data_IF_448548945440
#
_entry.id   IF_448548945440
#
_cell.length_a   1.000
_cell.length_b   1.000
_cell.length_c   1.000
_cell.angle_alpha   90.00
_cell.angle_beta   90.00
_cell.angle_gamma   90.00
#
_symmetry.space_group_name_H-M   'P 1'
#
loop_
_entity.id
_entity.type
_entity.pdbx_description
1 polymer ?
#
# COMPACT_ATOMS: atom_id res chain seq x y z
N UNK A 1 -2.83 -1.97 7.87
CA UNK A 1 -1.32 -2.53 7.77
C UNK A 1 -2.17 -4.51 8.40
N UNK A 2 -2.82 -4.94 7.94
CA UNK A 2 -3.50 -6.23 8.71
C UNK A 2 -2.61 -7.48 8.65
N UNK A 3 -1.23 -7.01 8.01
CA UNK A 3 -0.17 -8.17 7.96
C UNK A 3 0.70 -7.92 8.90
N UNK A 4 0.79 -8.91 10.44
CA UNK A 4 1.20 -8.83 11.57
C UNK A 4 2.74 -8.48 10.67
N UNK A 5 3.33 -9.17 9.86
CA UNK A 5 5.26 -9.17 9.68
C UNK A 5 5.52 -7.87 9.18
N UNK A 6 4.64 -7.03 7.90
CA UNK A 6 5.09 -6.07 7.41
C UNK A 6 4.66 -4.73 8.37
N UNK A 7 3.70 -5.52 9.31
CA UNK A 7 3.46 -3.87 10.51
C UNK A 7 4.43 -4.05 11.04
N UNK A 8 4.94 -4.77 12.08
CA UNK A 8 6.43 -5.29 12.97
C UNK A 8 7.27 -4.24 12.41
N UNK A 9 7.65 -4.76 11.04
CA UNK A 9 8.93 -3.91 10.29
C UNK A 9 8.89 -2.72 10.29
N UNK A 10 7.39 -2.19 10.26
CA UNK A 10 7.52 -0.40 10.05
C UNK A 10 7.46 -0.31 11.82
N UNK A 11 7.00 -0.69 12.57
CA UNK A 11 7.30 -0.34 13.68
C UNK A 11 8.81 -0.23 14.45
N UNK A 12 9.23 -1.58 13.91
CA UNK A 12 10.80 -2.08 14.41
C UNK A 12 11.83 -0.66 13.80
N UNK A 13 11.38 -0.18 12.89
CA UNK A 13 11.84 0.88 12.32
C UNK A 13 11.85 2.01 12.50
N UNK A 14 11.34 2.88 13.41
CA UNK A 14 10.49 3.86 14.06
C UNK A 14 10.32 4.93 13.36
N UNK A 15 10.95 5.02 12.22
CA UNK A 15 10.53 6.23 11.01
C UNK A 15 9.04 6.16 10.90
N UNK A 16 8.48 5.60 10.95
CA UNK A 16 6.39 5.96 11.02
C UNK A 16 6.21 6.41 12.03
N UNK A 17 6.94 6.56 13.28
CA UNK A 17 6.54 7.44 14.41
C UNK A 17 7.17 8.58 14.25
N UNK A 18 8.65 8.49 13.80
CA UNK A 18 9.54 9.91 13.53
C UNK A 18 9.53 11.10 12.27
N UNK A 19 8.81 10.37 11.27
CA UNK A 19 8.67 10.94 10.29
C UNK A 19 7.93 10.25 9.09
N UNK A 20 7.03 9.66 9.43
CA UNK A 20 5.44 9.06 8.92
C UNK A 20 5.38 9.81 7.53
N UNK A 21 5.46 11.49 7.85
CA UNK A 21 5.19 12.29 6.76
C UNK A 21 6.27 12.27 5.78
N UNK A 22 7.37 12.09 5.64
CA UNK A 22 8.44 11.74 4.77
C UNK A 22 8.36 10.34 4.02
N UNK A 23 7.63 9.60 4.74
CA UNK A 23 8.22 7.89 4.29
C UNK A 23 6.57 7.65 2.97
N UNK A 24 5.78 8.67 3.86
CA UNK A 24 4.30 8.55 2.75
C UNK A 24 4.39 9.36 1.88
N UNK A 25 5.20 11.04 1.85
CA UNK A 25 5.63 11.41 0.42
C UNK A 25 6.77 10.63 -0.24
N UNK A 26 7.42 10.20 0.32
CA UNK A 26 8.05 9.00 -0.29
C UNK A 26 7.46 7.89 -1.40
N UNK A 27 6.30 7.43 -0.64
CA UNK A 27 6.06 6.44 -1.64
C UNK A 27 4.91 7.47 -2.57
N UNK A 28 4.38 8.35 -2.09
CA UNK A 28 3.38 8.94 -2.80
C UNK A 28 3.95 10.26 -4.06
N UNK A 29 5.35 10.25 -3.86
CA UNK A 29 5.91 10.83 -4.86
C UNK A 29 6.32 9.96 -5.97
N UNK A 30 7.23 8.98 -5.48
CA UNK A 30 7.59 7.68 -6.21
C UNK A 30 6.86 6.84 -6.81
N UNK A 31 5.49 6.79 -6.73
CA UNK A 31 3.96 6.31 -7.43
C UNK A 31 3.52 7.35 -8.72
N UNK A 32 3.47 8.24 -8.47
CA UNK A 32 3.24 8.97 -9.55
C UNK A 32 4.40 9.35 -10.70
N UNK A 33 5.44 9.96 -9.96
CA UNK A 33 6.57 9.90 -10.51
C UNK A 33 6.96 8.60 -11.65
N UNK A 34 6.68 7.73 -11.34
CA UNK A 34 7.14 6.15 -12.01
C UNK A 34 5.43 6.05 -12.84
N UNK A 35 4.51 6.17 -13.15
CA UNK A 35 3.83 6.46 -13.45
C UNK A 35 3.47 7.65 -14.90
N UNK A 36 3.75 8.75 -14.61
CA UNK A 36 3.81 9.91 -15.63
C UNK A 36 5.31 9.78 -16.07
N UNK A 37 6.20 9.22 -15.63
CA UNK A 37 7.64 8.59 -16.29
C UNK A 37 7.68 7.60 -17.08
N UNK A 38 8.40 7.31 -18.05
CA UNK A 38 8.23 6.05 -18.25
C UNK A 38 9.39 4.92 -17.55
N UNK A 39 9.62 4.26 -17.30
CA UNK A 39 10.19 3.66 -16.08
C UNK A 39 11.74 3.02 -17.05
N UNK A 40 11.61 3.30 -18.39
CA UNK A 40 12.87 3.44 -19.23
C UNK A 40 13.52 4.51 -18.96
N UNK A 41 13.10 5.46 -18.37
CA UNK A 41 13.91 6.98 -18.28
C UNK A 41 14.92 6.82 -16.77
N UNK A 42 15.97 7.83 -17.39
CA UNK A 42 16.88 7.57 -16.75
C UNK A 42 16.65 7.73 -15.32
N UNK A 43 15.66 8.45 -15.22
CA UNK A 43 15.19 8.76 -13.74
C UNK A 43 14.91 8.01 -12.73
N UNK A 44 13.40 6.81 -14.02
CA UNK A 44 13.06 5.95 -13.29
C UNK A 44 13.68 4.82 -12.78
N UNK A 45 15.53 4.69 -13.33
CA UNK A 45 15.76 3.27 -13.05
C UNK A 45 16.69 3.71 -11.79
N UNK A 46 16.92 5.35 -11.92
CA UNK A 46 17.89 5.79 -10.43
C UNK A 46 16.54 5.63 -9.33
N UNK A 47 15.68 5.85 -9.42
CA UNK A 47 14.41 6.19 -8.68
C UNK A 47 14.13 4.51 -8.25
N UNK A 48 14.14 3.57 -8.80
CA UNK A 48 14.04 2.11 -8.48
C UNK A 48 15.42 1.94 -7.94
N UNK A 49 16.74 2.18 -8.02
CA UNK A 49 17.20 1.84 -7.53
C UNK A 49 17.80 1.99 -6.18
N UNK A 50 17.12 3.45 -6.28
CA UNK A 50 17.24 4.14 -4.60
C UNK A 50 16.83 3.10 -3.51
N UNK A 51 15.32 3.15 -4.45
CA UNK A 51 14.03 2.27 -3.44
C UNK A 51 15.02 0.56 -2.98
N UNK A 52 15.16 0.17 -3.97
CA UNK A 52 16.06 -1.04 -4.32
C UNK A 52 16.84 -1.07 -3.02
N UNK A 53 17.76 0.25 -2.78
CA UNK A 53 18.98 0.23 -1.37
C UNK A 53 18.43 0.42 -0.33
N UNK A 54 17.15 0.93 -0.52
CA UNK A 54 16.44 1.32 1.20
C UNK A 54 15.75 -0.18 1.16
N UNK A 55 15.57 -0.75 0.80
CA UNK A 55 15.19 -2.31 1.11
C UNK A 55 16.77 -2.91 1.17
N UNK A 56 16.63 -2.66 2.83
CA UNK A 56 17.31 -3.33 3.88
C UNK A 56 17.55 -5.17 3.62
N UNK A 57 18.74 -5.59 4.25
CA UNK A 57 18.99 -6.97 4.49
C UNK A 57 17.89 -7.80 5.15
N UNK A 58 17.16 -8.41 4.55
CA UNK A 58 16.39 -9.65 4.94
C UNK A 58 14.88 -9.58 6.43
N UNK A 59 14.37 -8.96 6.23
CA UNK A 59 13.19 -9.02 7.03
C UNK A 59 11.62 -9.20 6.25
N UNK A 60 11.48 -8.77 5.15
CA UNK A 60 10.25 -9.61 4.47
C UNK A 60 10.07 -10.57 3.56
N UNK A 61 9.49 -11.39 3.54
CA UNK A 61 9.90 -12.73 2.87
C UNK A 61 9.36 -12.59 1.01
N UNK A 62 9.79 -13.04 -0.09
CA UNK A 62 9.32 -12.71 -1.13
C UNK A 62 7.86 -12.66 -1.53
N UNK A 63 7.09 -13.53 -1.02
CA UNK A 63 5.56 -13.58 -0.96
C UNK A 63 5.43 -12.29 -0.54
N UNK A 64 5.92 -11.93 0.88
CA UNK A 64 5.59 -10.14 1.33
C UNK A 64 5.36 -9.20 0.50
N UNK A 65 6.74 -9.39 -0.41
CA UNK A 65 6.77 -8.35 -1.16
C UNK A 65 5.79 -8.52 -3.05
N UNK A 66 5.51 -10.08 -2.91
CA UNK A 66 4.53 -9.84 -3.76
C UNK A 66 3.17 -9.64 -3.37
N UNK A 67 2.23 -9.47 -2.41
CA UNK A 67 1.53 -9.52 -1.57
C UNK A 67 1.33 -7.26 -1.53
N UNK A 68 2.76 -7.14 -1.39
CA UNK A 68 2.54 -5.32 -1.11
C UNK A 68 2.13 -5.37 -2.57
N UNK A 69 2.67 -5.76 -3.50
CA UNK A 69 2.67 -5.44 -4.92
C UNK A 69 1.22 -5.62 -5.68
N UNK A 70 0.52 -7.17 -5.26
CA UNK A 70 -0.85 -7.37 -5.27
C UNK A 70 -1.83 -6.05 -4.50
N UNK A 71 -1.38 -5.32 -3.66
CA UNK A 71 -1.91 -4.61 -3.55
C UNK A 71 -2.22 -2.97 -4.53
N UNK A 72 -1.39 -3.03 -4.99
CA UNK A 72 -1.30 -1.62 -5.85
C UNK A 72 -2.27 -2.12 -7.00
N UNK A 73 -2.49 -3.31 -7.35
CA UNK A 73 -2.80 -3.34 -8.47
C UNK A 73 -4.58 -3.46 -8.28
N UNK A 74 -4.85 -4.30 -7.14
CA UNK A 74 -6.13 -4.55 -7.00
C UNK A 74 -6.77 -3.76 -5.71
N UNK A 75 -6.56 -2.97 -5.04
CA UNK A 75 -6.93 -2.12 -3.93
C UNK A 75 -7.20 -0.63 -4.88
N UNK A 76 -6.90 -0.24 -5.72
CA UNK A 76 -7.14 1.28 -6.41
C UNK A 76 -8.42 0.45 -7.11
N UNK A 77 -8.86 -0.14 -7.80
CA UNK A 77 -9.82 -0.75 -8.77
C UNK A 77 -10.90 -0.78 -7.37
N UNK A 78 -10.35 -1.81 -6.43
CA UNK A 78 -12.06 -2.08 -5.66
C UNK A 78 -12.00 -0.54 -5.12
N UNK A 79 -11.06 0.35 -4.57
CA UNK A 79 -11.69 1.71 -4.68
C UNK A 79 -12.32 2.81 -5.22
N UNK A 80 -12.37 2.62 -6.55
CA UNK A 80 -12.97 3.20 -7.52
C UNK A 80 -14.14 2.66 -8.08
N UNK A 81 -14.25 1.28 -8.39
CA UNK A 81 -15.51 0.53 -8.27
C UNK A 81 -16.73 0.88 -7.29
N UNK A 82 -16.18 1.61 -5.77
CA UNK A 82 -16.93 1.46 -4.84
C UNK A 82 -17.41 3.08 -4.94
N UNK A 83 -16.58 3.90 -4.65
CA UNK A 83 -16.54 5.06 -4.56
C UNK A 83 -16.58 6.24 -5.93
N UNK A 84 -15.59 6.15 -7.01
CA UNK A 84 -15.67 6.60 -8.40
C UNK A 84 -16.71 6.88 -8.93
N UNK A 85 -16.66 7.96 -9.79
CA UNK A 85 -17.72 8.20 -11.04
C UNK A 85 -17.89 7.37 -11.97
N UNK A 86 -16.99 6.85 -12.14
CA UNK A 86 -17.00 5.39 -13.09
C UNK A 86 -16.25 4.41 -12.68
N UNK A 87 -16.46 3.07 -13.11
CA UNK A 87 -15.55 2.28 -12.98
C UNK A 87 -14.15 2.47 -14.39
N UNK A 88 -13.06 1.10 -14.50
CA UNK A 88 -11.75 1.55 -14.77
C UNK A 88 -12.55 0.55 -16.51
N UNK A 89 -12.20 1.14 -17.40
CA UNK A 89 -12.66 0.13 -18.74
C UNK A 89 -11.64 -1.04 -18.54
N UNK A 90 -11.86 -2.28 -19.24
CA UNK A 90 -11.51 -3.48 -19.17
C UNK A 90 -9.50 -3.15 -19.56
N UNK A 91 -9.57 -2.14 -20.75
CA UNK A 91 -8.19 -1.56 -21.08
C UNK A 91 -7.65 -1.01 -20.13
N UNK A 92 -8.03 -0.35 -19.54
CA UNK A 92 -7.53 0.97 -18.56
C UNK A 92 -6.78 -0.30 -17.45
N UNK A 93 -7.71 -1.35 -16.78
CA UNK A 93 -7.70 -2.42 -15.91
C UNK A 93 -6.32 -3.23 -16.40
N UNK A 94 -6.47 -3.97 -17.22
CA UNK A 94 -5.35 -4.82 -18.07
C UNK A 94 -4.02 -3.70 -18.37
N UNK A 95 -3.60 -2.43 -19.05
CA UNK A 95 -2.56 -1.99 -18.72
C UNK A 95 -1.92 -1.51 -17.46
N UNK A 96 -3.01 -1.23 -16.37
CA UNK A 96 -2.31 -0.79 -14.86
C UNK A 96 -2.16 -2.19 -14.63
N UNK A 97 -1.98 -2.74 -15.25
CA UNK A 97 -1.81 -4.94 -14.22
C UNK A 97 -0.81 -4.53 -14.99
N UNK A 98 -0.29 -4.58 -16.22
CA UNK A 98 0.49 -4.98 -16.63
C UNK A 98 1.58 -3.77 -16.82
N UNK A 99 1.62 -3.14 -16.17
CA UNK A 99 2.66 -2.16 -15.67
C UNK A 99 3.03 -2.31 -14.35
N UNK A 100 2.25 -2.72 -13.52
CA UNK A 100 2.42 -3.25 -12.34
C UNK A 100 3.64 -4.82 -12.07
N UNK A 101 3.08 -5.66 -13.25
CA UNK A 101 3.72 -6.72 -13.44
C UNK A 101 5.39 -6.09 -13.50
N UNK A 102 5.53 -5.34 -14.93
CA UNK A 102 6.45 -4.65 -15.12
C UNK A 102 7.70 -4.11 -13.84
N UNK A 103 6.62 -3.43 -13.76
CA UNK A 103 7.59 -2.70 -12.25
C UNK A 103 8.12 -3.83 -10.97
N UNK A 104 7.41 -4.87 -10.78
CA UNK A 104 7.84 -5.67 -9.88
C UNK A 104 8.57 -6.76 -10.78
N UNK A 105 8.78 -7.08 -11.79
CA UNK A 105 10.16 -7.55 -12.93
C UNK A 105 11.34 -6.94 -12.48
N UNK A 106 11.30 -5.41 -12.47
CA UNK A 106 12.44 -4.43 -12.00
C UNK A 106 12.26 -4.97 -10.92
N UNK A 107 12.27 -5.13 -9.86
CA UNK A 107 11.54 -4.60 -8.46
C UNK A 107 12.56 -6.03 -7.87
N UNK A 108 12.63 -7.17 -8.63
CA UNK A 108 12.97 -8.59 -8.43
C UNK A 108 12.60 -9.42 -8.01
N UNK A 109 10.98 -9.43 -7.61
CA UNK A 109 9.98 -10.08 -7.17
C UNK A 109 9.87 -11.51 -7.85
N UNK A 110 9.79 -12.27 -7.49
CA UNK A 110 9.87 -13.34 -7.84
C UNK A 110 8.00 -13.61 -8.15
N UNK A 111 7.93 -15.18 -9.08
CA UNK A 111 6.67 -15.60 -9.12
C UNK A 111 5.17 -14.82 -9.48
N UNK A 112 5.57 -13.53 -10.40
CA UNK A 112 4.54 -12.37 -10.13
C UNK A 112 3.23 -13.11 -11.02
N UNK A 113 2.02 -13.06 -10.74
CA UNK A 113 0.94 -13.57 -11.33
C UNK A 113 0.52 -12.56 -12.86
N UNK A 114 0.45 -13.01 -13.98
CA UNK A 114 0.63 -12.99 -15.16
C UNK A 114 -1.12 -11.91 -15.13
N UNK A 115 -2.53 -12.21 -14.59
CA UNK A 115 -3.45 -11.75 -14.91
C UNK A 115 -3.80 -11.33 -13.49
N UNK A 116 -5.00 -10.46 -13.79
CA UNK A 116 -5.59 -10.19 -12.63
C UNK A 116 -6.57 -10.80 -11.88
N UNK A 117 -6.98 -12.08 -12.19
CA UNK A 117 -7.49 -13.03 -11.88
C UNK A 117 -6.78 -13.77 -11.07
N UNK A 118 -5.56 -14.04 -11.40
CA UNK A 118 -4.37 -14.78 -10.80
C UNK A 118 -4.08 -13.65 -9.31
N UNK A 119 -3.75 -12.51 -9.28
CA UNK A 119 -3.45 -11.36 -8.54
C UNK A 119 -4.86 -12.10 -7.23
N UNK A 120 -6.03 -11.70 -8.24
CA UNK A 120 -7.17 -11.77 -6.57
C UNK A 120 -7.12 -13.46 -6.16
N UNK A 121 -6.99 -14.45 -6.63
CA UNK A 121 -6.73 -16.08 -6.33
C UNK A 121 -5.58 -15.32 -5.41
N UNK A 122 -3.88 -14.76 -5.45
CA UNK A 122 -3.18 -14.91 -4.85
C UNK A 122 -3.38 -14.11 -3.73
N UNK A 123 -4.04 -12.64 -3.55
CA UNK A 123 -4.00 -12.06 -2.71
C UNK A 123 -5.08 -12.44 -1.44
N UNK A 124 -6.21 -13.27 -1.83
CA UNK A 124 -7.07 -13.83 -0.94
C UNK A 124 -6.60 -15.23 -0.23
N UNK A 125 -5.61 -16.07 -1.15
CA UNK A 125 -5.12 -17.37 -0.57
C UNK A 125 -3.96 -16.76 0.44
N UNK A 126 -3.22 -15.03 0.37
CA UNK A 126 -2.28 -14.55 1.09
C UNK A 126 -2.96 -14.51 2.27
N UNK A 127 -4.15 -13.52 1.97
CA UNK A 127 -4.54 -12.81 3.43
C UNK A 127 -5.40 -14.20 4.31
N UNK A 128 -6.13 -15.02 3.57
CA UNK A 128 -6.21 -15.82 4.58
C UNK A 128 -5.37 -16.82 5.64
N UNK A 129 -4.05 -16.47 4.95
CA UNK A 129 -2.89 -17.49 5.51
C UNK A 129 -2.25 -16.39 6.97
N UNK A 130 -2.35 -14.95 6.40
CA UNK A 130 -0.88 -13.92 7.22
C UNK A 130 -2.02 -12.99 7.57
N UNK A 131 -3.52 -12.60 7.41
CA UNK A 131 -3.49 -11.59 8.07
C UNK A 131 -4.61 -12.00 9.42
N UNK A 132 -3.96 -11.13 10.15
CA UNK A 132 -4.36 -11.87 11.62
C UNK A 132 -4.63 -9.95 12.06
N UNK A 133 -5.58 -10.40 13.22
CA UNK A 133 -5.09 -9.30 14.30
C UNK A 133 -3.85 -9.21 15.09
N UNK A 134 -3.58 -8.25 15.29
CA UNK A 134 -2.17 -7.78 16.31
C UNK A 134 -2.32 -6.54 16.63
N UNK A 135 -1.79 -6.60 18.08
CA UNK A 135 -2.47 -5.18 18.27
C UNK A 135 -1.20 -3.89 18.10
N UNK A 136 0.03 -4.41 17.27
CA UNK A 136 1.11 -4.00 16.75
C UNK A 136 0.14 -3.69 15.02
N UNK A 137 -0.54 -4.19 15.03
CA UNK A 137 -1.19 -3.90 13.06
C UNK A 137 -2.23 -2.70 13.32
N UNK A 138 -2.56 -2.83 14.67
CA UNK A 138 -3.76 -1.68 15.06
C UNK A 138 -3.30 -0.63 15.47
N UNK A 139 -2.57 -0.56 16.50
CA UNK A 139 -1.75 0.98 16.67
C UNK A 139 -1.29 1.49 15.37
N UNK A 140 -0.62 0.69 14.59
CA UNK A 140 0.15 1.61 13.33
C UNK A 140 -0.88 1.85 12.41
N UNK A 141 -2.51 1.46 12.02
CA UNK A 141 -3.30 1.93 11.77
C UNK A 141 -3.98 3.05 11.94
N UNK A 142 -3.91 3.01 12.99
CA UNK A 142 -4.55 3.93 13.74
C UNK A 142 -3.71 5.57 13.69
N UNK A 143 -1.91 5.22 14.03
CA UNK A 143 -1.19 6.04 14.10
C UNK A 143 -1.48 6.72 12.65
N UNK A 144 -1.71 5.86 11.39
CA UNK A 144 -1.43 6.35 10.01
C UNK A 144 -2.82 6.87 9.54
N UNK A 145 -3.56 6.81 10.30
CA UNK A 145 -4.81 7.67 10.14
C UNK A 145 -5.06 8.76 10.44
N UNK A 146 -4.02 9.14 12.03
CA UNK A 146 -4.02 10.07 12.68
C UNK A 146 -2.91 11.24 11.53
N UNK A 147 -1.53 10.56 11.16
CA UNK A 147 -1.20 11.37 9.98
C UNK A 147 -1.71 11.83 8.94
N UNK A 148 -2.45 11.02 8.32
CA UNK A 148 -3.27 11.66 7.16
C UNK A 148 -4.48 12.58 7.75
N UNK A 149 -4.76 12.61 8.76
CA UNK A 149 -5.73 13.61 9.32
C UNK A 149 -4.83 15.29 9.23
N UNK A 150 -3.71 14.82 10.02
CA UNK A 150 -2.92 16.54 9.80
C UNK A 150 -2.26 16.49 8.73
N UNK A 151 -2.17 16.04 7.53
CA UNK A 151 -1.86 16.32 6.34
C UNK A 151 -2.78 17.06 5.48
N UNK A 152 -3.78 16.65 6.29
CA UNK A 152 -5.49 17.35 5.43
C UNK A 152 -5.91 18.55 6.35
N UNK A 153 -6.04 18.62 7.18
CA UNK A 153 -6.67 19.22 8.59
C UNK A 153 -5.67 20.08 9.60
N UNK A 154 -6.06 21.35 9.70
CA UNK A 154 -5.47 21.94 10.59
C UNK A 154 -5.61 21.33 12.15
N UNK A 155 -4.41 21.30 12.36
CA UNK A 155 -4.15 20.57 14.07
C UNK A 155 -5.64 20.32 15.61
N UNK A 156 -6.33 21.91 15.17
CA UNK A 156 -7.40 22.34 15.98
C UNK A 156 -8.33 21.60 15.56
N UNK A 157 -8.74 21.13 14.09
CA UNK A 157 -9.91 20.22 13.60
C UNK A 157 -9.50 19.09 13.65
N UNK A 158 -8.56 18.27 13.51
CA UNK A 158 -8.21 17.11 14.04
C UNK A 158 -8.06 16.92 15.00
N UNK A 159 -8.03 17.27 16.07
CA UNK A 159 -8.23 16.97 17.61
C UNK A 159 -9.68 16.77 18.26
N UNK A 160 -10.47 17.78 17.47
CA UNK A 160 -12.41 17.65 17.58
C UNK A 160 -12.77 16.61 16.76
N UNK A 161 -12.04 16.42 16.05
CA UNK A 161 -12.75 15.38 14.83
C UNK A 161 -12.43 13.91 14.98
N UNK A 162 -11.10 13.98 15.57
CA UNK A 162 -10.55 12.58 15.30
C UNK A 162 -11.10 11.11 15.88
N UNK A 163 -12.05 11.14 16.44
CA UNK A 163 -12.71 9.56 17.09
C UNK A 163 -13.84 9.42 15.75
N UNK A 164 -13.91 11.05 15.39
CA UNK A 164 -15.61 10.36 14.39
C UNK A 164 -14.27 10.03 12.83
N UNK A 165 -13.24 10.73 12.82
CA UNK A 165 -12.87 10.44 11.62
C UNK A 165 -11.75 9.30 11.15
N UNK A 166 -11.67 8.81 12.23
CA UNK A 166 -11.54 7.38 12.32
C UNK A 166 -12.32 6.45 12.16
N UNK A 167 -13.41 6.29 12.95
CA UNK A 167 -14.59 5.67 12.60
C UNK A 167 -14.82 5.86 10.89
N UNK A 168 -14.75 7.17 10.91
CA UNK A 168 -14.92 7.17 9.29
C UNK A 168 -13.89 6.24 8.34
N UNK A 169 -12.75 6.51 8.39
CA UNK A 169 -11.62 5.95 7.55
C UNK A 169 -12.12 4.82 8.06
N UNK A 170 -11.90 3.84 8.75
CA UNK A 170 -11.84 2.24 9.55
C UNK A 170 -13.32 2.08 8.14
N UNK A 171 -14.84 2.67 8.72
CA UNK A 171 -15.61 2.40 7.72
C UNK A 171 -15.20 2.18 5.89
N UNK A 172 -14.90 3.40 5.94
CA UNK A 172 -14.11 3.31 4.25
C UNK A 172 -13.51 1.67 3.71
N UNK A 173 -12.85 0.93 4.67
CA UNK A 173 -11.76 -0.18 4.69
C UNK A 173 -12.74 -0.87 4.58
N UNK A 174 -12.59 -2.13 4.14
CA UNK A 174 -12.73 -3.13 3.81
C UNK A 174 -13.38 -4.31 4.92
N UNK A 175 -14.53 -4.62 5.28
CA UNK A 175 -14.80 -5.57 6.23
C UNK A 175 -13.70 -6.61 6.55
N UNK A 176 -13.08 -7.53 5.90
CA UNK A 176 -12.12 -7.84 5.71
C UNK A 176 -10.71 -7.67 6.76
N UNK A 177 -10.69 -6.41 6.34
CA UNK A 177 -9.47 -5.53 6.75
C UNK A 177 -10.00 -5.10 8.48
N UNK A 178 -10.97 -4.34 8.23
CA UNK A 178 -11.40 -4.35 9.57
C UNK A 178 -11.60 -5.15 10.82
N UNK A 179 -11.69 -6.07 10.37
CA UNK A 179 -11.97 -7.15 11.63
C UNK A 179 -10.25 -7.65 11.76
N UNK A 180 -9.28 -7.67 10.84
CA UNK A 180 -7.91 -7.61 11.35
C UNK A 180 -7.07 -7.01 11.99
N UNK A 181 -7.86 -6.18 12.06
CA UNK A 181 -7.22 -4.75 13.25
C UNK A 181 -8.28 -4.17 14.43
#
# INVERSE_FOLDING_TARGET
>A
FAVPTIARLLLATDEFKRDADKRAEGTDIVSPESVERSSESTRGEATLRRLLAVRGKDELSKSDYLYILSIFVLEPRMWIDAYEWRPLHKHELIARCNYWIEEGKRMGIPDIPATLEEFQVFQQTYEAQHMRFHPDSRTLSLDAIDVFAHGLLPRWIVRLCLPALRTAVLALLEPRVVAAL
#
